data_IF_150936434417
#
_entry.id   IF_150936434417
#
_cell.length_a   1.000
_cell.length_b   1.000
_cell.length_c   1.000
_cell.angle_alpha   90.00
_cell.angle_beta   90.00
_cell.angle_gamma   90.00
#
_symmetry.space_group_name_H-M   'P 1'
#
loop_
_entity.id
_entity.type
_entity.pdbx_description
1 polymer ?
#
# COMPACT_ATOMS: atom_id res chain seq x y z
N UNK A 1 15.31 -46.12 -33.25
CA UNK A 1 14.14 -45.44 -32.74
C UNK A 1 14.98 -44.31 -31.11
N UNK A 2 14.91 -43.06 -32.17
CA UNK A 2 15.95 -41.92 -30.88
C UNK A 2 14.81 -41.40 -29.87
N UNK A 3 14.70 -41.70 -28.90
CA UNK A 3 14.55 -40.55 -27.61
C UNK A 3 15.16 -39.52 -26.73
N UNK A 4 14.44 -38.75 -27.27
CA UNK A 4 14.85 -37.44 -26.53
C UNK A 4 14.36 -37.73 -25.07
N UNK A 5 15.15 -36.88 -24.10
CA UNK A 5 15.08 -36.93 -22.79
C UNK A 5 14.83 -34.99 -22.68
N UNK A 6 13.06 -34.81 -22.29
CA UNK A 6 13.13 -33.44 -21.91
C UNK A 6 14.01 -32.54 -21.53
N UNK A 7 14.68 -32.05 -21.65
CA UNK A 7 15.59 -31.00 -21.04
C UNK A 7 14.35 -30.18 -19.83
N UNK A 8 14.96 -30.98 -18.22
CA UNK A 8 14.57 -30.06 -17.28
C UNK A 8 14.46 -28.49 -17.01
N UNK A 9 13.40 -27.79 -17.31
CA UNK A 9 13.93 -26.69 -17.11
C UNK A 9 14.57 -25.97 -15.59
N UNK A 10 15.80 -25.87 -15.96
CA UNK A 10 16.44 -25.24 -14.60
C UNK A 10 15.48 -24.28 -14.09
N UNK A 11 15.00 -24.35 -12.94
CA UNK A 11 14.12 -22.72 -12.44
C UNK A 11 14.79 -21.59 -12.05
N UNK A 12 15.17 -20.52 -12.58
CA UNK A 12 16.30 -19.70 -11.86
C UNK A 12 15.99 -19.83 -10.66
N UNK A 13 16.89 -19.11 -10.04
CA UNK A 13 17.34 -18.83 -8.14
C UNK A 13 16.36 -17.89 -7.89
N UNK A 14 15.29 -18.05 -7.14
CA UNK A 14 14.74 -16.72 -6.51
C UNK A 14 15.74 -15.92 -6.17
N UNK A 15 15.18 -14.88 -6.79
CA UNK A 15 16.03 -13.56 -6.08
C UNK A 15 16.03 -13.17 -4.63
N UNK A 16 17.54 -13.85 -3.52
CA UNK A 16 17.32 -13.17 -2.22
C UNK A 16 18.35 -12.11 -2.01
N UNK A 17 17.72 -11.85 -0.74
CA UNK A 17 18.65 -10.54 -0.31
C UNK A 17 19.70 -10.98 0.29
N UNK A 18 21.56 -10.40 0.28
CA UNK A 18 22.93 -11.37 1.15
C UNK A 18 22.59 -11.37 1.94
N UNK A 19 21.64 -10.48 3.00
CA UNK A 19 22.03 -10.82 4.53
C UNK A 19 20.49 -10.07 4.60
N UNK A 20 20.12 -10.93 5.63
CA UNK A 20 18.55 -10.39 6.00
C UNK A 20 18.43 -10.71 7.97
N UNK A 21 17.80 -9.99 8.71
CA UNK A 21 17.05 -10.21 10.10
C UNK A 21 15.97 -9.90 10.15
N UNK A 22 15.15 -10.78 11.12
CA UNK A 22 13.96 -10.72 10.91
C UNK A 22 13.78 -11.03 13.11
N UNK A 23 12.97 -10.01 13.11
CA UNK A 23 12.59 -10.27 14.85
C UNK A 23 11.25 -9.71 15.10
N UNK A 24 10.83 -10.57 16.43
CA UNK A 24 9.41 -10.29 16.60
C UNK A 24 9.83 -9.32 17.40
N UNK A 25 9.01 -8.31 17.59
CA UNK A 25 8.61 -7.23 18.15
C UNK A 25 7.44 -7.31 18.93
N UNK A 26 8.17 -7.15 20.38
CA UNK A 26 6.69 -7.73 22.24
C UNK A 26 6.99 -6.05 22.50
N UNK A 27 7.83 -4.94 22.08
CA UNK A 27 7.51 -3.78 22.73
C UNK A 27 6.39 -2.85 22.03
N UNK A 28 6.30 -2.07 22.33
CA UNK A 28 5.34 -0.77 22.04
C UNK A 28 5.96 0.15 21.56
N UNK A 29 5.31 0.60 20.09
CA UNK A 29 6.15 1.82 19.10
C UNK A 29 5.14 1.80 18.02
N UNK A 30 5.74 3.21 17.26
CA UNK A 30 4.91 3.54 16.43
C UNK A 30 5.53 2.08 14.92
N UNK A 31 4.58 1.49 14.21
CA UNK A 31 4.95 1.37 12.84
C UNK A 31 5.30 2.22 11.76
N UNK A 32 6.19 1.40 11.32
CA UNK A 32 7.12 2.16 9.95
C UNK A 32 5.65 1.67 8.43
N UNK A 33 5.87 2.43 7.31
CA UNK A 33 5.88 2.06 6.55
C UNK A 33 7.21 0.71 6.05
N UNK A 34 6.60 -0.05 5.12
CA UNK A 34 7.74 -1.18 4.38
C UNK A 34 8.56 0.50 3.31
N UNK A 35 9.82 0.01 3.58
CA UNK A 35 10.74 1.29 3.00
C UNK A 35 11.78 0.04 2.32
N UNK A 36 11.98 1.02 1.25
CA UNK A 36 12.82 0.32 -0.07
C UNK A 36 13.50 1.45 -0.31
N UNK A 37 14.76 1.21 0.58
CA UNK A 37 15.69 2.24 0.67
C UNK A 37 16.82 2.23 -0.92
N UNK A 38 17.52 3.24 -0.83
CA UNK A 38 18.89 3.65 -2.00
C UNK A 38 19.24 2.31 -1.46
N UNK A 39 20.38 1.80 -2.74
CA UNK A 39 20.84 0.82 -2.84
C UNK A 39 20.69 -0.59 -2.15
N UNK A 40 19.72 -0.93 -2.55
CA UNK A 40 18.78 -2.63 -1.87
C UNK A 40 18.98 -2.57 -0.83
N UNK A 41 18.45 -1.68 0.19
CA UNK A 41 18.10 -1.81 1.87
C UNK A 41 16.39 -1.81 2.04
N UNK A 42 16.46 -2.63 2.64
CA UNK A 42 14.82 -2.73 3.08
C UNK A 42 15.07 -2.39 4.83
N UNK A 43 14.00 -1.79 5.43
CA UNK A 43 14.11 -1.52 6.51
C UNK A 43 12.29 -1.64 6.82
N UNK A 44 12.39 -2.25 7.33
CA UNK A 44 10.30 -2.62 8.50
C UNK A 44 10.43 -2.74 9.69
N UNK A 45 9.49 -1.76 10.32
CA UNK A 45 9.35 -1.63 11.90
C UNK A 45 8.45 -1.91 12.55
N UNK A 46 8.39 -2.75 13.30
CA UNK A 46 6.60 -3.20 14.42
C UNK A 46 5.75 -3.09 13.37
N UNK A 47 5.78 -4.11 11.89
CA UNK A 47 4.63 -4.41 11.15
C UNK A 47 4.24 -5.72 11.13
N UNK A 48 3.08 -5.59 11.51
CA UNK A 48 2.27 -6.71 11.28
C UNK A 48 2.49 -7.85 9.88
N UNK A 49 2.91 -9.10 9.62
CA UNK A 49 3.07 -9.62 8.53
C UNK A 49 1.97 -9.90 7.19
N UNK A 50 0.55 -9.40 7.74
CA UNK A 50 -0.53 -9.30 6.57
C UNK A 50 0.31 -8.26 5.71
N UNK A 51 0.55 -6.89 6.41
CA UNK A 51 1.26 -5.81 5.68
C UNK A 51 2.15 -6.11 5.24
N UNK A 52 3.14 -6.97 5.12
CA UNK A 52 4.41 -7.48 4.99
C UNK A 52 4.37 -8.14 3.57
N UNK A 53 3.18 -8.99 3.52
CA UNK A 53 2.92 -10.14 2.32
C UNK A 53 2.18 -8.74 1.32
N UNK A 54 1.31 -7.87 2.13
CA UNK A 54 0.42 -6.57 1.09
C UNK A 54 1.12 -5.98 0.18
N UNK A 55 2.58 -5.51 1.04
CA UNK A 55 3.65 -4.96 0.24
C UNK A 55 4.51 -5.84 -0.85
N UNK A 56 5.09 -6.94 -0.21
CA UNK A 56 5.62 -7.91 -1.20
C UNK A 56 4.89 -8.11 -2.41
N UNK A 57 3.41 -8.07 -2.60
CA UNK A 57 2.81 -8.66 -3.74
C UNK A 57 1.84 -7.65 -4.50
N UNK A 58 2.15 -6.39 -3.56
CA UNK A 58 1.12 -5.06 -4.08
C UNK A 58 -0.04 -5.40 -4.24
N UNK A 59 -0.53 -5.69 -2.94
CA UNK A 59 -2.10 -6.68 -2.71
C UNK A 59 -2.43 -4.86 -1.27
N UNK A 60 -3.65 -5.07 -1.75
CA UNK A 60 -4.48 -4.43 -0.96
C UNK A 60 -4.98 -5.64 0.65
N UNK A 61 -5.28 -4.64 1.55
CA UNK A 61 -5.03 -5.34 2.51
C UNK A 61 -6.56 -6.33 2.74
N UNK A 62 -7.44 -6.37 2.25
CA UNK A 62 -8.92 -6.61 1.35
C UNK A 62 -9.02 -8.27 0.62
N UNK A 63 -7.84 -8.40 0.14
CA UNK A 63 -7.19 -9.44 -0.80
C UNK A 63 -6.43 -10.42 -0.09
N UNK A 64 -5.79 -10.12 0.75
CA UNK A 64 -5.69 -11.32 1.97
C UNK A 64 -6.42 -11.95 2.69
N UNK A 65 -6.28 -13.47 2.28
CA UNK A 65 -7.82 -14.52 3.06
C UNK A 65 -7.08 -15.20 3.46
N UNK A 66 -7.68 -15.48 4.54
CA UNK A 66 -6.34 -16.45 5.89
C UNK A 66 -5.74 -16.58 6.13
N UNK A 67 -5.04 -17.61 6.33
CA UNK A 67 -3.87 -17.76 7.65
C UNK A 67 -4.27 -17.67 9.05
N UNK A 68 -2.57 -17.84 9.68
CA UNK A 68 -3.03 -18.09 10.62
C UNK A 68 -3.43 -16.54 11.21
N UNK A 69 -4.15 -16.59 13.10
CA UNK A 69 -4.05 -15.54 13.33
C UNK A 69 -3.10 -14.32 13.81
N UNK A 70 -2.27 -14.59 13.79
CA UNK A 70 -0.69 -14.30 14.53
C UNK A 70 -0.33 -12.98 12.94
N UNK A 71 -0.78 -13.61 11.80
CA UNK A 71 -0.59 -12.29 10.80
C UNK A 71 -0.99 -10.88 10.93
N UNK A 72 -2.07 -10.90 11.63
CA UNK A 72 -2.76 -9.57 11.72
C UNK A 72 -2.52 -8.88 13.72
N UNK A 73 -2.01 -10.59 14.09
CA UNK A 73 -0.99 -9.53 15.68
C UNK A 73 -0.16 -9.23 16.33
N UNK A 74 0.82 -9.69 15.66
CA UNK A 74 2.25 -10.10 15.51
C UNK A 74 2.63 -9.09 15.11
N UNK A 75 3.68 -8.72 15.06
CA UNK A 75 4.44 -7.19 14.38
C UNK A 75 6.10 -8.09 14.82
N UNK A 76 6.64 -7.24 13.36
CA UNK A 76 7.93 -7.81 13.32
C UNK A 76 9.07 -6.72 12.93
N UNK A 77 9.98 -6.85 13.22
CA UNK A 77 11.23 -5.61 12.22
C UNK A 77 11.73 -6.61 11.14
N UNK A 78 12.22 -6.22 9.89
CA UNK A 78 13.27 -6.78 8.76
C UNK A 78 13.48 -5.76 8.34
N UNK A 79 14.95 -6.10 8.38
CA UNK A 79 16.44 -5.53 8.02
C UNK A 79 17.20 -6.37 7.32
N UNK A 80 17.23 -5.72 5.46
CA UNK A 80 17.73 -7.01 4.88
C UNK A 80 18.96 -6.23 3.53
N UNK A 81 19.71 -6.43 3.48
CA UNK A 81 20.41 -5.76 2.00
C UNK A 81 20.88 -6.39 1.02
N UNK A 82 20.47 -6.59 -0.21
CA UNK A 82 20.61 -6.92 -1.55
C UNK A 82 22.27 -6.85 -1.91
N UNK A 83 22.44 -7.19 -3.03
CA UNK A 83 23.84 -7.28 -3.36
C UNK A 83 23.75 -5.97 -4.70
N UNK A 84 24.27 -5.34 -4.88
CA UNK A 84 24.33 -4.45 -5.59
C UNK A 84 22.92 -3.30 -5.78
N UNK A 85 22.56 -2.43 -6.95
CA UNK A 85 21.02 -1.78 -6.43
C UNK A 85 20.39 -2.35 -7.69
N UNK A 86 19.08 -3.28 -6.98
CA UNK A 86 17.91 -3.99 -7.83
C UNK A 86 16.50 -2.95 -7.69
N UNK A 87 15.99 -3.16 -8.48
CA UNK A 87 15.09 -2.40 -8.68
C UNK A 87 13.66 -2.53 -7.80
N UNK A 88 12.66 -1.95 -7.55
CA UNK A 88 11.90 -1.93 -6.62
C UNK A 88 11.28 -3.39 -6.27
N UNK A 89 10.81 -3.86 -8.21
CA UNK A 89 9.92 -4.91 -8.56
C UNK A 89 11.03 -6.33 -7.88
N UNK A 90 12.61 -6.12 -8.13
CA UNK A 90 13.17 -7.35 -7.50
C UNK A 90 13.26 -7.15 -6.34
N UNK A 91 13.20 -6.04 -5.59
CA UNK A 91 13.28 -6.09 -3.82
C UNK A 91 11.93 -6.43 -3.47
N UNK A 92 11.33 -6.48 -4.03
CA UNK A 92 9.68 -7.17 -3.97
C UNK A 92 9.83 -9.01 -4.01
N UNK A 93 10.27 -9.22 -4.99
CA UNK A 93 11.02 -10.83 -5.23
C UNK A 93 11.43 -11.04 -4.29
N UNK A 94 12.97 -10.90 -4.01
CA UNK A 94 13.32 -10.65 -2.72
C UNK A 94 12.87 -10.72 -1.19
N UNK A 95 11.71 -10.01 -1.13
CA UNK A 95 10.81 -10.26 0.13
C UNK A 95 9.99 -11.38 0.26
N UNK A 96 9.48 -11.57 -1.02
CA UNK A 96 8.68 -12.77 -0.99
C UNK A 96 9.37 -13.89 -0.58
N UNK A 97 10.69 -14.26 -1.57
CA UNK A 97 11.26 -15.19 -1.35
C UNK A 97 12.21 -15.33 0.51
N UNK A 98 12.85 -14.15 1.04
CA UNK A 98 12.56 -14.32 2.40
C UNK A 98 11.21 -14.88 3.38
N UNK A 99 10.29 -14.29 2.43
CA UNK A 99 9.31 -14.92 3.59
C UNK A 99 8.67 -16.09 3.67
N UNK A 100 8.66 -16.88 2.06
CA UNK A 100 9.11 -18.52 1.69
C UNK A 100 9.62 -18.89 2.80
N UNK A 101 10.65 -18.57 2.53
CA UNK A 101 11.64 -19.20 3.40
C UNK A 101 11.95 -19.08 5.25
N UNK A 102 11.94 -18.01 5.67
CA UNK A 102 11.76 -17.94 7.06
C UNK A 102 10.16 -17.87 7.86
N UNK A 103 9.20 -17.93 7.17
CA UNK A 103 7.56 -17.91 7.65
C UNK A 103 7.28 -19.44 7.11
N UNK A 104 7.70 -19.84 5.95
CA UNK A 104 7.23 -21.11 5.13
C UNK A 104 6.00 -20.90 4.55
N UNK A 105 5.71 -19.89 4.16
CA UNK A 105 4.73 -19.06 3.10
C UNK A 105 4.39 -19.33 2.03
N UNK A 106 3.15 -19.57 2.17
CA UNK A 106 2.85 -20.57 0.73
C UNK A 106 1.44 -19.71 0.14
N UNK A 107 1.61 -19.14 -0.54
CA UNK A 107 0.47 -17.88 -1.28
C UNK A 107 -0.17 -18.71 -2.76
N UNK A 108 -1.58 -18.75 -2.68
CA UNK A 108 -2.18 -19.04 -3.38
C UNK A 108 -3.14 -17.68 -4.01
N UNK A 109 -3.20 -17.99 -5.18
CA UNK A 109 -3.94 -16.86 -6.27
C UNK A 109 -5.11 -17.47 -6.67
N UNK A 110 -6.71 -16.93 -6.31
CA UNK A 110 -7.63 -17.46 -6.80
C UNK A 110 -8.49 -16.59 -6.80
N UNK A 111 -10.04 -16.43 -8.21
CA UNK A 111 -10.44 -15.10 -8.30
C UNK A 111 -11.94 -15.48 -6.86
N UNK A 112 -12.03 -14.01 -6.69
CA UNK A 112 -13.46 -14.72 -5.44
C UNK A 112 -14.15 -13.11 -6.08
N UNK A 113 -15.29 -13.80 -5.71
CA UNK A 113 -16.27 -12.41 -5.40
C UNK A 113 -16.45 -11.41 -3.77
N UNK A 114 -15.82 -10.38 -4.32
CA UNK A 114 -15.92 -9.23 -2.62
C UNK A 114 -17.26 -8.25 -2.31
N UNK A 115 -17.36 -8.05 -1.89
CA UNK A 115 -18.69 -6.93 -1.67
C UNK A 115 -17.83 -5.95 -1.63
N UNK A 116 -18.18 -4.87 -2.13
CA UNK A 116 -17.77 -3.40 -2.83
C UNK A 116 -18.56 -2.34 -2.47
N UNK A 117 -18.06 -1.57 -2.23
CA UNK A 117 -18.79 0.15 -1.94
C UNK A 117 -18.84 0.58 -3.59
N UNK A 118 -19.70 1.56 -3.63
CA UNK A 118 -19.80 2.10 -4.85
C UNK A 118 -19.72 3.74 -4.45
N UNK A 119 -18.89 4.77 -5.48
CA UNK A 119 -18.25 6.16 -4.60
C UNK A 119 -19.12 6.65 -5.82
N UNK A 120 -20.73 7.17 -5.37
CA UNK A 120 -21.64 7.90 -5.96
C UNK A 120 -21.56 9.46 -5.87
N UNK A 121 -22.32 10.33 -6.91
CA UNK A 121 -21.73 11.96 -6.47
C UNK A 121 -23.36 12.05 -5.52
N UNK A 122 -23.04 12.84 -4.17
CA UNK A 122 -24.15 12.98 -3.47
C UNK A 122 -25.00 14.15 -4.39
N UNK A 123 -26.25 13.97 -3.73
CA UNK A 123 -27.46 14.97 -4.09
C UNK A 123 -26.64 16.66 -4.81
N UNK A 124 -26.13 17.34 -3.94
CA UNK A 124 -25.32 18.20 -3.87
C UNK A 124 -24.22 18.71 -4.41
N UNK A 125 -23.89 17.82 -5.15
CA UNK A 125 -22.31 17.87 -6.11
C UNK A 125 -21.48 17.53 -5.22
N UNK A 126 -20.50 17.58 -5.94
CA UNK A 126 -19.18 17.41 -5.50
C UNK A 126 -18.54 18.22 -4.55
N UNK A 127 -17.86 18.41 -2.80
CA UNK A 127 -17.70 19.50 -2.32
C UNK A 127 -15.98 19.36 -2.35
N UNK A 128 -15.84 18.52 -3.30
CA UNK A 128 -13.99 18.28 -3.06
C UNK A 128 -13.57 19.97 -3.96
N UNK A 129 -12.45 19.95 -3.70
CA UNK A 129 -11.72 21.28 -4.63
C UNK A 129 -11.22 20.58 -5.42
N UNK A 130 -11.40 21.27 -6.77
CA UNK A 130 -10.97 21.15 -7.90
C UNK A 130 -9.51 21.38 -8.07
N UNK A 131 -8.52 20.81 -8.50
CA UNK A 131 -7.25 21.26 -8.23
C UNK A 131 -6.77 22.71 -8.90
N UNK A 132 -5.71 23.50 -9.14
CA UNK A 132 -5.65 25.06 -9.57
C UNK A 132 -3.91 25.13 -9.93
N UNK A 133 -3.56 25.07 -11.11
CA UNK A 133 -2.11 25.22 -11.24
C UNK A 133 -1.23 26.07 -9.97
N UNK A 134 -0.28 25.54 -9.17
CA UNK A 134 -0.17 25.84 -7.85
C UNK A 134 -0.52 25.37 -6.65
N UNK A 135 -1.28 24.94 -6.46
CA UNK A 135 -1.61 24.20 -5.19
C UNK A 135 -0.82 23.16 -5.17
N UNK A 136 -0.18 22.59 -5.65
CA UNK A 136 0.87 21.95 -5.10
C UNK A 136 2.50 21.11 -6.38
N UNK A 137 3.16 21.09 -5.87
CA UNK A 137 4.48 21.11 -6.58
C UNK A 137 4.80 19.94 -7.37
N UNK A 138 4.69 19.95 -8.93
CA UNK A 138 4.97 18.43 -9.40
C UNK A 138 6.50 17.73 -9.29
N UNK A 139 6.34 16.79 -8.98
CA UNK A 139 7.29 16.09 -8.83
C UNK A 139 8.27 16.00 -10.17
N UNK A 140 9.62 16.94 -10.30
CA UNK A 140 10.52 16.27 -11.25
C UNK A 140 11.63 15.86 -10.89
N UNK A 141 12.41 14.98 -11.41
CA UNK A 141 13.19 13.98 -11.26
C UNK A 141 14.50 15.11 -11.43
N UNK A 142 14.02 15.66 -12.84
CA UNK A 142 15.58 16.75 -13.32
C UNK A 142 15.72 18.16 -12.37
N UNK A 143 14.74 18.17 -11.73
CA UNK A 143 15.06 19.55 -11.37
C UNK A 143 15.27 19.50 -10.00
N UNK A 144 16.70 19.56 -9.42
CA UNK A 144 17.19 19.44 -8.22
C UNK A 144 16.05 20.76 -7.01
N UNK A 145 15.92 19.89 -6.05
CA UNK A 145 15.55 21.10 -5.33
C UNK A 145 16.15 22.06 -4.21
N UNK A 146 15.62 23.10 -4.57
CA UNK A 146 16.27 24.63 -4.42
C UNK A 146 16.63 24.11 -2.64
N UNK A 147 17.83 24.40 -2.43
CA UNK A 147 18.44 24.70 -0.48
C UNK A 147 17.33 25.51 0.08
N UNK A 148 16.94 26.75 -0.26
CA UNK A 148 16.64 27.59 0.37
C UNK A 148 14.99 27.94 0.75
N UNK A 149 14.12 26.78 0.01
CA UNK A 149 13.14 26.50 0.35
C UNK A 149 12.47 25.77 1.21
N UNK A 150 12.19 25.46 2.66
CA UNK A 150 12.53 23.89 3.30
C UNK A 150 10.71 23.11 2.37
N UNK A 151 10.94 22.49 1.28
CA UNK A 151 9.87 21.79 0.77
C UNK A 151 9.56 20.05 1.59
N UNK A 152 8.38 20.06 2.03
CA UNK A 152 7.78 18.88 2.88
C UNK A 152 7.37 18.37 1.73
N UNK A 153 7.13 16.84 2.13
CA UNK A 153 6.09 15.88 1.29
C UNK A 153 4.85 16.23 0.66
N UNK A 154 4.09 16.94 1.66
CA UNK A 154 3.07 17.49 1.77
C UNK A 154 3.27 18.53 0.72
N UNK A 155 3.74 18.85 0.34
CA UNK A 155 3.81 20.12 -0.89
C UNK A 155 3.68 19.60 -2.31
N UNK A 156 4.46 18.26 -2.28
CA UNK A 156 4.32 17.65 -3.44
C UNK A 156 2.90 17.14 -4.23
N UNK A 157 2.29 17.18 -5.50
CA UNK A 157 1.20 16.36 -6.02
C UNK A 157 1.41 15.05 -5.62
N UNK A 158 0.00 14.75 -5.55
CA UNK A 158 -0.24 13.04 -5.24
C UNK A 158 -0.46 12.67 -3.77
N UNK A 159 0.20 13.55 -3.14
CA UNK A 159 0.29 13.70 -1.57
C UNK A 159 -0.79 13.32 -0.86
N UNK A 160 -1.15 11.89 -0.42
CA UNK A 160 -2.62 11.83 -0.20
C UNK A 160 -2.50 10.75 1.76
N UNK A 161 -2.77 11.89 2.43
CA UNK A 161 -2.81 11.01 3.94
C UNK A 161 -3.87 10.97 4.36
N UNK A 162 -4.49 9.99 4.45
CA UNK A 162 -5.72 9.55 5.44
C UNK A 162 -5.85 8.59 6.95
N UNK A 163 -5.50 9.44 7.64
CA UNK A 163 -5.19 9.19 8.92
C UNK A 163 -6.46 9.66 9.87
N UNK A 164 -6.41 8.46 11.02
CA UNK A 164 -7.56 8.98 12.21
C UNK A 164 -8.52 10.23 12.29
N UNK A 165 -9.41 10.28 11.81
CA UNK A 165 -10.56 11.78 11.56
C UNK A 165 -9.55 12.75 10.64
N UNK A 166 -8.89 12.84 10.27
CA UNK A 166 -8.52 13.81 8.98
C UNK A 166 -7.68 12.81 7.74
N UNK A 167 -8.14 13.67 6.39
CA UNK A 167 -7.68 13.44 4.83
C UNK A 167 -7.41 15.17 4.35
N UNK A 168 -5.91 14.89 4.42
CA UNK A 168 -5.14 15.53 3.59
C UNK A 168 -4.61 14.89 2.41
N UNK A 169 -5.26 15.61 1.26
CA UNK A 169 -4.66 15.23 -0.26
C UNK A 169 -4.53 16.34 -1.01
N UNK A 170 -3.42 16.63 -1.77
CA UNK A 170 -3.29 17.33 -2.57
C UNK A 170 -3.04 17.45 -4.31
N UNK A 171 -3.89 17.29 -5.37
CA UNK A 171 -3.61 17.34 -6.77
C UNK A 171 -3.64 15.47 -6.76
N UNK A 172 -4.44 14.84 -6.61
CA UNK A 172 -5.02 13.66 -6.38
C UNK A 172 -6.06 13.25 -7.54
N UNK A 173 -6.14 12.26 -8.13
CA UNK A 173 -6.97 11.14 -9.26
C UNK A 173 -8.40 11.29 -8.08
N UNK A 174 -9.36 10.51 -8.94
CA UNK A 174 -11.05 9.78 -8.38
C UNK A 174 -10.08 8.22 -7.94
N UNK A 175 -9.03 7.92 -8.77
CA UNK A 175 -8.49 6.51 -8.57
C UNK A 175 -7.75 6.47 -7.24
N UNK A 176 -6.98 7.86 -7.21
CA UNK A 176 -6.18 7.83 -6.04
C UNK A 176 -7.52 7.86 -4.65
N UNK A 177 -8.79 8.47 -4.72
CA UNK A 177 -9.88 8.70 -3.87
C UNK A 177 -10.04 7.60 -3.34
N UNK A 178 -10.34 6.59 -4.32
CA UNK A 178 -10.92 5.23 -4.42
C UNK A 178 -10.25 4.28 -3.62
N UNK A 179 -9.00 4.42 -3.90
CA UNK A 179 -7.87 3.31 -3.01
C UNK A 179 -7.79 3.62 -1.52
N UNK A 180 -7.64 5.27 -1.45
CA UNK A 180 -7.69 5.76 -0.10
C UNK A 180 -9.02 4.84 1.19
N UNK A 181 -10.01 5.07 0.16
CA UNK A 181 -11.66 5.19 0.86
C UNK A 181 -11.70 3.62 0.99
N UNK A 182 -10.42 2.41 -0.32
CA UNK A 182 -10.59 0.62 -0.10
C UNK A 182 -9.84 0.39 1.17
N UNK A 183 -8.74 1.30 1.46
CA UNK A 183 -7.76 1.07 2.77
C UNK A 183 -8.40 1.28 3.72
N UNK A 184 -9.20 2.39 3.75
CA UNK A 184 -9.84 2.46 5.29
C UNK A 184 -10.62 1.72 5.24
N UNK A 185 -11.79 1.39 4.18
CA UNK A 185 -12.95 0.97 4.78
C UNK A 185 -12.85 -0.85 4.47
N UNK A 186 -11.59 -1.46 3.95
CA UNK A 186 -11.15 -2.58 3.94
C UNK A 186 -11.80 -3.32 2.67
N UNK A 187 -12.58 -2.83 1.83
CA UNK A 187 -13.05 -3.02 0.58
C UNK A 187 -12.75 -2.23 -0.39
N UNK A 188 -13.27 -3.51 -1.69
CA UNK A 188 -12.97 -2.79 -3.13
C UNK A 188 -13.98 -1.08 -2.96
N UNK A 189 -14.00 -0.23 -3.54
CA UNK A 189 -14.31 1.30 -3.56
C UNK A 189 -14.39 1.39 -5.77
N UNK A 190 -15.33 1.18 -5.76
CA UNK A 190 -15.81 1.70 -7.82
C UNK A 190 -16.18 3.02 -8.10
N UNK A 191 -15.44 3.72 -8.26
CA UNK A 191 -15.64 5.05 -8.92
C UNK A 191 -17.16 4.86 -10.05
N UNK A 192 -18.06 5.41 -9.43
CA UNK A 192 -19.46 6.30 -10.34
C UNK A 192 -19.86 7.81 -9.99
N UNK A 193 -18.87 8.44 -9.94
CA UNK A 193 -19.14 9.86 -9.74
C UNK A 193 -19.14 10.72 -11.01
N UNK A 194 -18.71 10.18 -11.99
CA UNK A 194 -18.48 10.88 -13.31
C UNK A 194 -17.22 11.80 -13.47
N UNK A 195 -16.52 12.19 -12.00
CA UNK A 195 -15.89 13.42 -11.65
C UNK A 195 -14.47 13.14 -12.45
N UNK A 196 -13.90 14.31 -13.06
CA UNK A 196 -12.48 14.10 -13.58
C UNK A 196 -11.85 15.22 -13.25
N UNK A 197 -10.57 14.87 -13.56
CA UNK A 197 -9.08 15.65 -13.05
C UNK A 197 -8.69 15.52 -11.76
N UNK A 198 -7.97 16.59 -11.18
CA UNK A 198 -7.31 16.54 -10.05
C UNK A 198 -8.00 17.02 -8.85
N UNK A 199 -8.17 16.93 -7.92
CA UNK A 199 -9.01 16.96 -6.38
C UNK A 199 -7.88 17.23 -5.38
N UNK A 200 -8.21 18.08 -4.37
CA UNK A 200 -7.65 18.86 -3.40
C UNK A 200 -8.61 17.87 -2.43
N UNK A 201 -8.51 17.59 -0.84
CA UNK A 201 -9.27 17.08 -0.39
C UNK A 201 -8.62 17.35 1.63
N UNK A 202 -8.88 18.50 2.28
CA UNK A 202 -8.91 19.20 3.33
C UNK A 202 -9.95 18.62 4.04
N UNK A 203 -9.86 17.63 4.68
CA UNK A 203 -11.35 17.18 5.90
C UNK A 203 -10.94 16.61 6.97
N UNK A 204 -11.44 17.24 8.32
CA UNK A 204 -12.05 16.05 8.94
C UNK A 204 -12.96 15.13 9.40
N UNK A 205 -12.86 13.98 9.85
CA UNK A 205 -13.98 13.69 9.99
C UNK A 205 -13.92 12.52 11.01
N UNK A 206 -15.72 12.17 11.55
CA UNK A 206 -15.47 11.70 12.81
C UNK A 206 -15.09 10.46 12.58
N UNK A 207 -14.27 9.55 13.66
CA UNK A 207 -13.42 8.07 13.31
C UNK A 207 -14.22 7.07 13.11
N UNK A 208 -16.22 7.35 13.61
CA UNK A 208 -16.98 6.30 13.41
C UNK A 208 -17.45 5.99 12.36
N UNK A 209 -17.38 7.24 11.44
CA UNK A 209 -18.10 7.44 10.25
C UNK A 209 -17.46 6.72 9.28
N UNK A 210 -16.64 6.62 9.05
CA UNK A 210 -16.01 5.71 7.62
C UNK A 210 -15.51 4.00 8.39
N UNK A 211 -15.33 3.73 9.86
CA UNK A 211 -16.51 2.26 9.99
C UNK A 211 -16.90 1.65 8.98
N UNK A 212 -16.44 0.61 8.64
CA UNK A 212 -17.73 -0.23 7.74
C UNK A 212 -18.98 -0.45 8.55
N UNK A 213 -19.13 -0.99 9.92
CA UNK A 213 -20.11 -1.05 10.68
C UNK A 213 -20.76 0.23 10.83
N UNK A 214 -20.68 1.09 10.68
CA UNK A 214 -21.65 2.60 11.16
C UNK A 214 -22.69 2.65 9.99
N UNK A 215 -22.15 2.69 8.90
CA UNK A 215 -22.95 2.71 7.80
C UNK A 215 -24.50 1.71 7.91
N UNK A 216 -24.44 0.82 8.70
CA UNK A 216 -25.64 -0.21 9.24
C UNK A 216 -26.07 0.18 10.01
N UNK A 217 -26.32 1.26 11.54
CA UNK A 217 -26.93 1.91 11.75
C UNK A 217 -27.13 3.11 11.47
N UNK A 218 -27.24 3.75 10.46
CA UNK A 218 -28.13 4.80 9.63
C UNK A 218 -29.43 4.09 8.81
N UNK A 219 -29.15 2.73 9.14
CA UNK A 219 -30.54 2.15 8.03
C UNK A 219 -31.36 1.94 8.58
N UNK A 220 -32.23 2.75 9.76
CA UNK A 220 -33.15 2.34 10.72
C UNK A 220 -34.00 3.55 10.85
N UNK A 221 -35.29 3.20 10.68
CA UNK A 221 -35.98 4.24 10.45
C UNK A 221 -36.55 6.10 10.95
#
# INVERSE_FOLDING_TARGET
MSWSIPTRAQSSPKPQFAVASIKQRTDGGSASACCLGAGGRLNVKNQRVSNIIGFAWTMKYYQLVGGPSWLESDRFDIEATAEGSPSQDEMKQMLQSLLEERFHLKVHQETRQLPAYTLTLAKGGSKMQAFKEGDCIKYDPSTPASPSTPIRPRDFCGFNVLTQGRWNASGITMQQVTSALADITNRPVIDNTELSGLFNIHTEYPEDELSPDSAAHRSSP
#
